data_IF_946099612615
#
_entry.id   IF_946099612615
#
_cell.length_a   1.000
_cell.length_b   1.000
_cell.length_c   1.000
_cell.angle_alpha   90.00
_cell.angle_beta   90.00
_cell.angle_gamma   90.00
#
_symmetry.space_group_name_H-M   'P 1'
#
loop_
_entity.id
_entity.type
_entity.pdbx_description
1 polymer ?
#
# COMPACT_ATOMS: atom_id res chain seq x y z
N UNK A 1 35.57 -4.18 -22.01
CA UNK A 1 34.85 -3.35 -21.38
C UNK A 1 33.64 -2.77 -21.80
N UNK A 2 32.82 -3.30 -22.59
CA UNK A 2 31.48 -3.16 -22.92
C UNK A 2 30.63 -4.13 -21.92
N UNK A 3 30.95 -5.43 -22.61
CA UNK A 3 30.58 -6.81 -21.67
C UNK A 3 30.63 -6.43 -19.70
N UNK A 4 31.93 -5.65 -19.26
CA UNK A 4 31.89 -5.58 -17.64
C UNK A 4 30.93 -4.45 -17.86
N UNK A 5 30.52 -3.64 -18.31
CA UNK A 5 29.67 -2.79 -18.08
C UNK A 5 27.84 -3.28 -17.80
N UNK A 6 27.97 -4.04 -19.10
CA UNK A 6 26.96 -4.59 -19.04
C UNK A 6 26.81 -5.63 -17.89
N UNK A 7 27.05 -6.42 -17.59
CA UNK A 7 26.91 -7.39 -16.42
C UNK A 7 27.32 -6.23 -14.97
N UNK A 8 27.60 -5.39 -14.74
CA UNK A 8 27.74 -4.05 -13.81
C UNK A 8 26.39 -3.49 -13.35
N UNK A 9 25.29 -3.30 -14.88
CA UNK A 9 23.96 -2.53 -15.06
C UNK A 9 23.10 -3.86 -14.58
N UNK A 10 23.26 -4.99 -15.19
CA UNK A 10 22.39 -6.01 -14.78
C UNK A 10 22.23 -6.42 -12.99
N UNK A 11 23.67 -6.41 -12.54
CA UNK A 11 23.80 -6.25 -11.26
C UNK A 11 22.81 -5.61 -10.41
N UNK A 12 23.10 -3.89 -10.68
CA UNK A 12 22.61 -2.87 -10.29
C UNK A 12 21.07 -2.88 -10.43
N UNK A 13 20.50 -3.18 -11.56
CA UNK A 13 19.30 -3.41 -12.01
C UNK A 13 18.81 -4.56 -10.93
N UNK A 14 19.24 -5.74 -10.77
CA UNK A 14 18.79 -6.78 -9.46
C UNK A 14 18.37 -6.00 -8.25
N UNK A 15 19.73 -5.29 -7.87
CA UNK A 15 20.25 -4.74 -6.45
C UNK A 15 18.85 -4.01 -6.68
N UNK A 16 18.32 -3.12 -7.57
CA UNK A 16 17.05 -1.69 -6.90
C UNK A 16 15.64 -2.82 -7.39
N UNK A 17 15.57 -3.72 -8.56
CA UNK A 17 14.37 -4.67 -8.05
C UNK A 17 14.00 -5.32 -6.64
N UNK A 18 15.10 -5.68 -6.22
CA UNK A 18 15.41 -6.40 -4.55
C UNK A 18 14.93 -5.18 -3.52
N UNK A 19 15.75 -3.93 -4.06
CA UNK A 19 15.02 -2.35 -3.04
C UNK A 19 13.58 -2.36 -3.18
N UNK A 20 13.32 -1.90 -4.66
CA UNK A 20 11.75 -1.93 -4.80
C UNK A 20 10.79 -2.99 -4.18
N UNK A 21 10.83 -4.16 -4.03
CA UNK A 21 10.15 -5.13 -3.45
C UNK A 21 10.08 -5.35 -1.79
N UNK A 22 11.53 -4.25 -1.31
CA UNK A 22 11.15 -4.01 0.29
C UNK A 22 10.31 -3.30 -0.11
N UNK A 23 10.10 -1.92 -0.54
CA UNK A 23 9.42 -0.42 -0.34
C UNK A 23 8.32 -1.05 0.13
N UNK A 24 7.98 -0.43 1.26
CA UNK A 24 6.52 -0.42 1.93
C UNK A 24 5.59 0.02 1.06
N UNK A 25 5.42 0.93 -0.18
CA UNK A 25 4.60 1.27 -1.29
C UNK A 25 4.27 0.15 -1.60
N UNK A 26 5.34 -0.54 -2.77
CA UNK A 26 4.89 -1.93 -3.72
C UNK A 26 5.31 -3.35 -2.69
N UNK A 27 5.44 -3.47 -1.88
CA UNK A 27 5.24 -4.72 -0.81
C UNK A 27 4.32 -4.67 0.15
N UNK A 28 3.05 -4.85 0.36
CA UNK A 28 2.01 -5.21 1.03
C UNK A 28 2.22 -5.78 2.40
N UNK A 29 3.30 -6.91 2.41
CA UNK A 29 3.49 -7.24 3.46
C UNK A 29 3.90 -6.36 3.97
N UNK A 30 5.13 -6.23 4.11
CA UNK A 30 6.26 -4.90 4.44
C UNK A 30 4.91 -3.84 5.24
N UNK A 31 4.67 -3.29 4.43
CA UNK A 31 3.37 -2.35 4.28
C UNK A 31 2.50 -3.05 5.80
N UNK A 32 1.92 -3.64 5.48
CA UNK A 32 0.88 -4.26 6.65
C UNK A 32 1.56 -4.22 8.41
N UNK A 33 2.85 -4.95 8.23
CA UNK A 33 3.53 -4.74 9.35
C UNK A 33 3.91 -3.78 10.24
N UNK A 34 4.32 -2.18 8.58
CA UNK A 34 4.78 -1.20 9.20
C UNK A 34 3.13 -0.87 9.98
N UNK A 35 2.07 -0.93 9.51
CA UNK A 35 1.06 -0.48 10.36
C UNK A 35 0.33 -0.80 11.48
N UNK A 36 0.77 -2.28 11.32
CA UNK A 36 -0.12 -2.74 13.25
C UNK A 36 1.08 -2.86 13.81
N UNK A 37 2.11 -2.26 13.47
CA UNK A 37 3.51 -2.31 14.79
C UNK A 37 2.48 -1.26 15.87
N UNK A 38 2.68 -1.49 17.19
CA UNK A 38 2.43 -0.96 18.41
C UNK A 38 0.72 -1.21 18.20
N UNK A 39 -0.15 -1.46 17.25
CA UNK A 39 -1.06 -1.44 17.64
C UNK A 39 -2.15 -2.42 18.47
N UNK A 40 -2.86 -2.17 19.04
CA UNK A 40 -3.46 -3.22 19.55
C UNK A 40 -3.80 -4.19 19.14
N UNK A 41 -3.92 -5.69 19.74
CA UNK A 41 -3.53 -6.92 18.85
C UNK A 41 -5.32 -7.03 18.21
N UNK A 42 -6.25 -7.11 19.16
CA UNK A 42 -8.07 -7.02 18.30
C UNK A 42 -7.91 -5.69 17.34
N UNK A 43 -7.35 -4.92 17.44
CA UNK A 43 -7.44 -4.06 16.27
C UNK A 43 -7.16 -4.65 15.04
N UNK A 44 -5.88 -5.17 15.01
CA UNK A 44 -5.05 -5.87 14.03
C UNK A 44 -5.58 -6.73 13.74
N UNK A 45 -6.09 -7.64 14.37
CA UNK A 45 -6.91 -8.46 13.35
C UNK A 45 -8.01 -8.26 12.75
N UNK A 46 -9.09 -7.19 13.17
CA UNK A 46 -10.30 -7.17 12.80
C UNK A 46 -9.36 -5.96 11.17
N UNK A 47 -8.82 -5.80 11.19
CA UNK A 47 -8.12 -5.18 10.11
C UNK A 47 -6.85 -5.74 9.21
N UNK A 48 -6.59 -7.16 9.84
CA UNK A 48 -5.78 -8.35 8.91
C UNK A 48 -5.95 -9.24 9.65
N UNK A 49 -7.13 -10.29 9.26
CA UNK A 49 -7.28 -11.70 10.21
C UNK A 49 -6.29 -12.66 9.60
N UNK A 50 -5.67 -12.65 8.18
CA UNK A 50 -4.83 -12.88 7.60
C UNK A 50 -3.19 -13.12 8.66
N UNK A 51 -3.26 -11.97 9.84
CA UNK A 51 -1.78 -12.19 10.62
C UNK A 51 -1.90 -13.59 11.32
N UNK A 52 -3.22 -14.73 11.45
CA UNK A 52 -3.54 -15.92 12.48
C UNK A 52 -3.11 -16.81 11.76
N UNK A 53 -3.13 -16.92 10.54
CA UNK A 53 -3.24 -17.55 9.63
C UNK A 53 -1.83 -18.85 9.65
N UNK A 54 -2.53 -19.70 9.88
CA UNK A 54 -1.33 -20.49 10.47
C UNK A 54 0.02 -20.61 9.62
N UNK A 55 0.35 -20.84 8.47
CA UNK A 55 1.39 -20.27 7.44
C UNK A 55 1.53 -19.07 7.74
N UNK A 56 1.10 -17.71 7.70
CA UNK A 56 1.57 -16.72 7.88
C UNK A 56 2.17 -16.07 9.12
N UNK A 57 1.52 -17.10 9.96
CA UNK A 57 1.65 -17.22 11.69
C UNK A 57 3.42 -17.37 11.92
N UNK A 58 3.56 -18.47 11.00
CA UNK A 58 5.35 -19.43 10.94
C UNK A 58 6.09 -18.02 10.35
N UNK A 59 5.71 -17.19 9.42
CA UNK A 59 6.61 -16.22 8.56
C UNK A 59 6.75 -15.27 9.43
N UNK A 60 5.69 -14.87 9.93
CA UNK A 60 5.45 -13.59 10.63
C UNK A 60 6.19 -13.68 12.30
N UNK A 61 6.33 -14.75 12.82
CA UNK A 61 7.25 -15.07 13.88
C UNK A 61 8.53 -15.66 13.70
N UNK A 62 9.13 -16.26 12.74
CA UNK A 62 10.25 -16.83 12.41
C UNK A 62 10.96 -15.74 11.74
N UNK A 63 10.59 -15.04 10.51
CA UNK A 63 11.81 -14.18 10.11
C UNK A 63 11.24 -12.24 10.90
N UNK A 64 9.85 -12.42 11.29
CA UNK A 64 9.69 -10.72 11.30
C UNK A 64 9.66 -10.87 13.02
N UNK A 65 10.24 -11.85 13.61
CA UNK A 65 10.34 -11.75 15.13
C UNK A 65 8.82 -11.14 15.80
N UNK A 66 7.46 -11.31 15.51
CA UNK A 66 6.27 -10.63 15.92
C UNK A 66 5.78 -11.35 16.84
N UNK A 67 5.40 -10.45 17.93
CA UNK A 67 4.58 -11.20 19.06
C UNK A 67 3.68 -10.83 19.38
N UNK A 68 2.28 -11.28 19.63
CA UNK A 68 0.70 -10.90 19.49
C UNK A 68 0.34 -10.65 21.14
N UNK A 69 0.30 -10.18 21.27
CA UNK A 69 0.46 -9.42 23.20
C UNK A 69 -0.97 -8.49 23.41
N UNK A 70 -0.99 -7.65 24.36
CA UNK A 70 -2.06 -6.27 24.20
C UNK A 70 -1.84 -5.71 23.23
N UNK A 71 -1.01 -5.84 22.69
CA UNK A 71 -0.16 -5.16 21.64
C UNK A 71 0.75 -5.81 20.76
N UNK A 72 0.85 -5.45 18.99
CA UNK A 72 1.68 -6.89 18.45
C UNK A 72 3.05 -6.11 18.25
N UNK A 73 3.81 -6.67 18.93
CA UNK A 73 5.58 -6.09 18.64
C UNK A 73 6.01 -6.93 18.02
N UNK A 74 7.28 -6.20 17.42
CA UNK A 74 7.79 -6.60 16.30
C UNK A 74 9.90 -6.63 17.15
N UNK A 75 10.16 -7.22 16.94
CA UNK A 75 10.95 -7.72 17.63
C UNK A 75 12.43 -8.11 16.33
N UNK A 76 13.54 -7.93 17.38
CA UNK A 76 14.96 -8.01 16.52
C UNK A 76 14.88 -7.77 15.19
N UNK A 77 15.41 -8.91 13.95
CA UNK A 77 15.53 -8.55 12.58
C UNK A 77 14.21 -8.02 11.89
N UNK A 78 13.01 -8.10 12.72
CA UNK A 78 12.09 -7.80 12.19
C UNK A 78 11.25 -6.00 11.90
N UNK A 79 12.40 -5.67 13.28
CA UNK A 79 12.53 -3.96 13.12
C UNK A 79 13.67 -3.62 12.45
N UNK A 80 14.30 -4.42 12.27
CA UNK A 80 15.76 -3.76 11.48
C UNK A 80 15.36 -3.73 9.83
N UNK A 81 14.21 -4.61 9.63
CA UNK A 81 13.60 -5.33 8.04
C UNK A 81 12.82 -3.65 7.96
N UNK A 82 11.97 -3.62 8.93
CA UNK A 82 11.11 -2.64 8.44
C UNK A 82 11.64 -0.74 8.46
N UNK A 83 12.30 -0.44 9.75
CA UNK A 83 13.42 0.58 9.56
C UNK A 83 14.09 0.85 8.05
N UNK A 84 14.85 -0.46 7.94
CA UNK A 84 15.28 -0.64 6.43
C UNK A 84 14.40 -0.07 5.24
N UNK A 85 13.08 -0.68 5.81
CA UNK A 85 12.35 -0.69 4.12
C UNK A 85 11.71 0.84 4.45
N UNK A 86 11.46 1.24 5.40
CA UNK A 86 10.81 2.92 5.51
C UNK A 86 12.31 3.93 5.00
N UNK A 87 13.46 3.70 5.50
CA UNK A 87 14.59 4.42 4.66
C UNK A 87 15.30 3.97 3.21
N UNK A 88 14.19 2.98 2.77
CA UNK A 88 14.45 2.60 1.12
C UNK A 88 13.26 3.54 0.62
N UNK A 89 12.11 3.67 0.98
CA UNK A 89 11.10 4.62 0.81
C UNK A 89 11.66 6.24 0.85
N UNK A 90 12.04 6.39 1.67
CA UNK A 90 12.69 8.08 2.34
C UNK A 90 13.63 8.19 1.09
N UNK A 91 15.06 6.98 1.19
CA UNK A 91 15.53 6.89 -0.06
C UNK A 91 15.14 7.64 -1.82
N UNK A 92 14.29 6.55 -1.85
CA UNK A 92 13.74 6.77 -3.23
C UNK A 92 13.35 8.23 -3.29
N UNK A 93 13.03 8.86 -2.19
CA UNK A 93 12.42 9.95 -2.79
C UNK A 93 13.55 11.01 -2.34
N UNK A 94 14.56 10.62 -2.44
CA UNK A 94 15.96 11.92 -2.92
C UNK A 94 16.35 12.16 -4.27
N UNK A 95 16.58 13.09 -4.68
CA UNK A 95 16.37 13.87 -6.22
C UNK A 95 18.11 13.13 -6.52
N UNK A 96 19.30 12.87 -5.77
CA UNK A 96 20.16 12.51 -5.73
C UNK A 96 20.27 11.02 -6.31
N UNK A 97 19.30 9.94 -5.53
CA UNK A 97 19.01 9.05 -6.22
C UNK A 97 18.18 8.38 -7.15
N UNK A 98 17.32 9.60 -7.08
CA UNK A 98 16.23 9.41 -8.76
C UNK A 98 17.08 9.64 -9.87
N UNK A 99 18.04 10.56 -9.53
CA UNK A 99 18.92 10.84 -10.94
C UNK A 99 20.08 9.82 -11.04
N UNK A 100 20.81 8.75 -9.73
CA UNK A 100 21.30 7.74 -10.36
C UNK A 100 20.84 6.83 -10.93
N UNK A 101 19.22 6.42 -10.37
CA UNK A 101 18.26 5.93 -11.36
C UNK A 101 18.43 6.18 -12.50
N UNK A 102 18.03 7.40 -13.01
CA UNK A 102 17.58 8.19 -14.39
C UNK A 102 19.41 7.40 -15.21
N UNK A 103 20.39 7.87 -15.13
CA UNK A 103 21.44 8.15 -15.27
C UNK A 103 21.81 6.50 -15.79
N UNK A 104 21.95 5.48 -14.86
CA UNK A 104 22.40 4.00 -14.69
C UNK A 104 21.28 3.38 -15.60
N UNK A 105 20.28 3.43 -15.30
CA UNK A 105 19.02 2.26 -15.13
C UNK A 105 18.06 2.96 -16.78
N UNK A 106 18.24 3.98 -16.74
CA UNK A 106 17.54 4.84 -18.07
C UNK A 106 15.86 4.71 -17.98
N UNK A 107 15.83 4.56 -16.53
CA UNK A 107 14.11 4.72 -16.07
C UNK A 107 14.44 5.63 -14.87
N UNK A 108 13.61 6.61 -14.48
CA UNK A 108 13.19 7.70 -13.60
C UNK A 108 12.10 7.30 -12.79
N UNK A 109 12.05 7.16 -11.76
CA UNK A 109 10.79 7.10 -10.65
C UNK A 109 10.25 8.94 -10.53
N UNK A 110 9.79 9.45 -11.95
CA UNK A 110 9.18 10.21 -12.03
C UNK A 110 7.93 10.84 -10.78
N UNK A 111 7.77 10.13 -9.59
CA UNK A 111 6.99 10.51 -8.45
C UNK A 111 7.67 9.27 -7.00
N UNK A 112 7.21 10.40 -6.35
CA UNK A 112 7.60 9.08 -5.41
C UNK A 112 7.13 7.79 -4.95
N UNK A 113 7.25 6.59 -4.10
CA UNK A 113 7.52 5.43 -4.56
C UNK A 113 5.58 5.15 -4.14
N UNK A 114 4.87 5.81 -3.28
CA UNK A 114 3.90 5.80 -2.81
C UNK A 114 2.68 6.82 -3.61
N UNK A 115 3.08 7.53 -4.44
CA UNK A 115 2.81 8.02 -5.87
C UNK A 115 2.51 7.00 -6.60
N UNK A 116 3.60 6.72 -7.22
CA UNK A 116 3.88 5.84 -8.04
C UNK A 116 2.66 4.28 -8.07
N UNK A 117 2.83 4.07 -6.59
CA UNK A 117 2.38 2.72 -6.70
C UNK A 117 0.72 3.01 -6.59
N UNK A 118 0.31 4.03 -6.11
CA UNK A 118 -1.14 4.86 -6.18
C UNK A 118 -2.16 4.88 -7.76
N UNK A 119 -1.18 5.17 -8.35
CA UNK A 119 -1.31 5.74 -10.23
C UNK A 119 -1.32 4.11 -10.62
N UNK A 120 -0.52 3.24 -10.26
CA UNK A 120 -0.62 1.64 -10.54
C UNK A 120 -1.83 1.04 -10.37
N UNK A 121 -2.75 1.66 -9.37
CA UNK A 121 -3.78 0.96 -8.49
C UNK A 121 -4.63 1.82 -9.08
N UNK A 122 -5.02 3.08 -9.62
CA UNK A 122 -5.89 3.98 -10.38
C UNK A 122 -5.85 3.31 -11.59
N UNK A 123 -4.96 2.93 -12.00
CA UNK A 123 -4.48 2.35 -13.31
C UNK A 123 -5.07 1.24 -13.49
N UNK A 124 -5.06 0.21 -12.74
CA UNK A 124 -5.68 -0.98 -12.61
C UNK A 124 -7.22 -1.28 -12.42
N UNK A 125 -7.66 -0.19 -11.56
CA UNK A 125 -9.20 0.35 -11.41
C UNK A 125 -9.59 1.46 -12.21
N UNK A 126 -9.12 1.33 -13.22
CA UNK A 126 -10.09 2.62 -14.61
C UNK A 126 -10.96 2.59 -15.20
N UNK A 127 -11.36 0.86 -15.14
CA UNK A 127 -12.77 0.06 -15.71
C UNK A 127 -13.65 0.47 -14.82
N UNK A 128 -13.13 0.68 -13.44
CA UNK A 128 -14.10 0.06 -12.20
C UNK A 128 -14.73 2.04 -11.59
N UNK A 129 -15.33 2.59 -12.66
CA UNK A 129 -16.23 3.90 -11.77
C UNK A 129 -16.78 3.86 -10.04
N UNK A 130 -17.17 2.95 -9.91
CA UNK A 130 -17.63 2.90 -8.68
C UNK A 130 -16.30 2.83 -7.36
N UNK A 131 -15.48 2.12 -7.72
CA UNK A 131 -13.95 1.84 -6.90
C UNK A 131 -13.32 3.32 -6.86
N UNK A 132 -13.41 3.91 -7.92
CA UNK A 132 -12.52 5.24 -7.83
C UNK A 132 -13.35 6.61 -7.77
N UNK A 133 -14.81 6.31 -7.58
CA UNK A 133 -15.65 7.46 -6.69
C UNK A 133 -14.90 7.16 -5.33
N UNK A 134 -15.41 5.88 -4.90
CA UNK A 134 -15.63 5.23 -3.64
C UNK A 134 -14.34 5.83 -2.55
N UNK A 135 -12.88 5.63 -3.22
CA UNK A 135 -11.82 6.09 -2.94
C UNK A 135 -11.60 7.26 -2.83
N UNK A 136 -12.40 8.07 -3.91
CA UNK A 136 -12.26 9.35 -4.24
C UNK A 136 -13.02 9.85 -2.70
N UNK A 137 -14.10 9.49 -2.35
CA UNK A 137 -14.89 10.13 -1.23
C UNK A 137 -14.18 9.74 0.39
N UNK A 138 -14.10 8.58 0.06
CA UNK A 138 -12.59 7.97 1.47
C UNK A 138 -11.70 8.81 1.56
N UNK A 139 -10.91 8.75 0.89
CA UNK A 139 -10.11 9.70 0.70
C UNK A 139 -10.01 11.17 1.43
N UNK A 140 -11.42 11.95 0.77
CA UNK A 140 -11.67 13.23 1.36
C UNK A 140 -11.83 12.70 2.65
N UNK A 141 -12.86 11.68 3.13
CA UNK A 141 -13.27 11.81 4.47
C UNK A 141 -12.65 11.36 5.07
N UNK A 142 -12.07 10.75 4.65
CA UNK A 142 -10.57 9.36 5.95
C UNK A 142 -11.69 8.43 6.15
N UNK A 143 -12.75 7.82 6.72
CA UNK A 143 -13.29 6.86 7.17
C UNK A 143 -14.67 6.93 6.83
N UNK A 144 -15.74 6.14 6.85
CA UNK A 144 -17.26 6.00 6.90
C UNK A 144 -17.60 5.04 6.72
N UNK A 145 -19.19 4.97 6.55
CA UNK A 145 -19.88 3.62 6.61
C UNK A 145 -20.60 3.14 5.31
N UNK A 146 -20.70 2.28 4.66
CA UNK A 146 -21.07 1.73 3.60
C UNK A 146 -22.68 2.62 3.22
N UNK A 147 -23.57 3.14 3.96
CA UNK A 147 -24.58 3.83 3.66
C UNK A 147 -24.27 5.03 3.28
N UNK A 148 -23.41 5.66 4.67
CA UNK A 148 -22.79 7.18 4.10
C UNK A 148 -21.81 7.24 2.66
N UNK A 149 -20.91 6.00 2.51
CA UNK A 149 -20.49 6.38 1.09
C UNK A 149 -21.35 6.07 0.14
N UNK A 150 -22.52 5.38 -0.01
CA UNK A 150 -23.35 5.49 -0.71
C UNK A 150 -23.96 6.40 -1.18
N UNK A 151 -24.54 7.14 -0.26
CA UNK A 151 -25.40 8.56 0.20
C UNK A 151 -24.47 9.56 -0.81
N UNK A 152 -23.02 9.24 -0.24
CA UNK A 152 -22.03 10.66 -0.87
C UNK A 152 -21.74 10.34 -2.32
N UNK A 153 -21.86 8.91 -2.66
CA UNK A 153 -21.27 8.97 -4.18
C UNK A 153 -22.84 9.56 -5.02
N UNK A 154 -23.39 8.86 -4.76
CA UNK A 154 -25.12 8.94 -5.33
C UNK A 154 -25.50 10.88 -5.27
N UNK A 155 -25.14 10.99 -4.61
CA UNK A 155 -25.29 12.78 -4.04
C UNK A 155 -24.23 13.57 -5.37
N UNK A 156 -22.83 13.14 -5.02
CA UNK A 156 -21.60 14.03 -5.94
C UNK A 156 -21.93 13.97 -7.13
N UNK A 157 -21.99 12.28 -7.85
CA UNK A 157 -21.74 11.41 -8.86
C UNK A 157 -23.32 10.87 -9.76
N UNK A 158 -24.19 11.14 -8.82
CA UNK A 158 -25.61 10.37 -9.22
C UNK A 158 -25.33 9.61 -10.11
N UNK A 159 -24.46 8.40 -9.65
CA UNK A 159 -23.56 6.84 -9.65
C UNK A 159 -25.12 6.23 -8.48
N UNK A 160 -26.26 5.48 -9.03
CA UNK A 160 -26.68 4.48 -8.07
C UNK A 160 -26.01 3.22 -8.14
N UNK A 161 -25.75 2.43 -7.34
CA UNK A 161 -25.49 0.61 -7.15
C UNK A 161 -26.11 0.46 -5.91
N UNK A 162 -26.00 -0.75 -5.79
CA UNK A 162 -26.48 -1.95 -4.38
C UNK A 162 -25.08 -1.94 -3.73
N UNK A 163 -25.16 -2.56 -2.63
CA UNK A 163 -24.24 -2.89 -1.44
C UNK A 163 -23.20 -3.66 -1.92
N UNK A 164 -23.88 -4.49 -2.35
CA UNK A 164 -22.68 -5.73 -2.96
C UNK A 164 -22.01 -5.01 -4.25
N UNK A 165 -22.42 -4.43 -5.24
CA UNK A 165 -21.88 -3.93 -6.60
C UNK A 165 -20.75 -3.06 -5.75
N UNK A 166 -20.79 -2.25 -4.58
CA UNK A 166 -19.93 -1.31 -3.87
C UNK A 166 -19.03 -2.36 -3.49
N UNK A 167 -19.46 -3.16 -2.65
CA UNK A 167 -18.33 -4.46 -1.83
C UNK A 167 -16.92 -4.77 -3.06
N UNK A 168 -17.77 -5.58 -4.35
CA UNK A 168 -17.29 -5.94 -4.98
C UNK A 168 -16.02 -5.24 -6.00
N UNK A 169 -16.67 -3.98 -5.85
CA UNK A 169 -15.90 -2.54 -6.25
C UNK A 169 -14.65 -2.25 -5.21
N UNK A 170 -15.16 -2.58 -4.36
CA UNK A 170 -13.88 -1.96 -3.45
C UNK A 170 -12.68 -3.20 -2.94
N UNK A 171 -13.35 -4.35 -3.36
CA UNK A 171 -12.41 -5.95 -2.67
C UNK A 171 -11.20 -5.43 -3.56
N UNK A 172 -11.37 -5.26 -4.75
CA UNK A 172 -9.97 -5.15 -5.52
C UNK A 172 -9.10 -3.64 -4.98
N UNK A 173 -9.91 -2.64 -4.89
CA UNK A 173 -9.01 -1.94 -3.75
C UNK A 173 -8.27 -2.00 -2.86
N UNK A 174 -8.78 -3.02 -1.97
CA UNK A 174 -8.06 -3.90 -0.83
C UNK A 174 -7.15 -4.70 -1.15
N UNK A 175 -7.42 -5.07 -1.96
CA UNK A 175 -6.45 -6.18 -2.76
C UNK A 175 -5.07 -5.68 -3.05
N UNK A 176 -5.41 -4.27 -3.10
CA UNK A 176 -4.32 -3.10 -3.81
C UNK A 176 -3.91 -2.54 -2.86
N UNK A 177 -4.08 -2.96 -1.62
CA UNK A 177 -3.59 -2.30 -0.21
C UNK A 177 -4.12 -0.63 -0.09
N UNK A 178 -4.56 -0.42 -1.16
CA UNK A 178 -5.39 0.94 -0.88
C UNK A 178 -6.57 1.24 0.33
N UNK A 179 -7.36 0.24 0.80
CA UNK A 179 -7.73 0.48 1.82
C UNK A 179 -7.62 -0.25 2.93
N UNK A 180 -8.37 -0.10 4.39
CA UNK A 180 -8.31 -0.83 5.63
C UNK A 180 -9.72 -1.67 5.04
N UNK A 181 -9.50 -2.41 5.97
CA UNK A 181 -10.77 -4.01 6.46
C UNK A 181 -12.10 -3.55 6.08
N UNK A 182 -12.85 -4.16 5.27
CA UNK A 182 -14.03 -4.74 5.06
C UNK A 182 -14.77 -4.71 6.38
N UNK A 183 -14.76 -3.96 7.03
CA UNK A 183 -16.03 -4.10 8.15
C UNK A 183 -17.15 -3.14 7.95
N UNK A 184 -18.36 -3.86 8.48
CA UNK A 184 -19.83 -3.35 8.43
C UNK A 184 -19.96 -1.71 8.57
N UNK A 185 -19.03 -0.86 9.71
CA UNK A 185 -18.73 0.31 10.15
C UNK A 185 -17.65 0.72 9.38
N UNK A 186 -16.15 0.11 8.92
CA UNK A 186 -14.89 0.77 8.58
C UNK A 186 -14.03 0.56 7.50
N UNK A 187 -15.04 1.64 6.78
CA UNK A 187 -14.11 1.21 5.53
C UNK A 187 -13.55 2.88 5.42
N UNK A 188 -11.84 2.21 5.16
CA UNK A 188 -11.20 4.10 4.94
C UNK A 188 -9.85 3.62 3.73
N UNK A 189 -9.48 5.06 3.90
CA UNK A 189 -8.48 4.97 2.75
C UNK A 189 -7.21 5.06 3.51
N UNK A 190 -6.18 4.32 3.19
CA UNK A 190 -4.84 4.17 4.25
C UNK A 190 -4.42 5.67 4.18
N UNK A 191 -3.77 6.31 5.47
CA UNK A 191 -3.25 7.60 5.31
C UNK A 191 -1.90 7.96 4.72
N UNK A 192 -1.23 7.19 4.05
CA UNK A 192 -0.23 7.12 3.37
C UNK A 192 -0.71 7.13 2.18
N UNK A 193 -1.88 7.08 1.70
CA UNK A 193 -1.99 6.76 0.01
C UNK A 193 -2.85 8.21 0.23
N UNK A 194 -3.46 8.87 1.06
CA UNK A 194 -4.71 9.51 0.85
C UNK A 194 -4.40 10.81 0.23
N UNK A 195 -3.49 11.60 0.28
CA UNK A 195 -3.18 12.23 -0.27
C UNK A 195 -2.65 12.23 -1.45
N UNK A 196 -2.12 11.21 -2.01
CA UNK A 196 -1.82 10.65 -3.14
C UNK A 196 -3.26 10.53 -4.34
N UNK A 197 -3.92 9.66 -3.37
CA UNK A 197 -5.73 9.52 -4.20
C UNK A 197 -5.92 10.64 -4.57
N UNK A 198 -6.20 12.04 -3.73
CA UNK A 198 -6.50 12.86 -4.60
C UNK A 198 -6.01 13.50 -5.37
N UNK A 199 -5.02 13.76 -5.18
CA UNK A 199 -4.27 14.42 -6.42
C UNK A 199 -4.36 13.44 -8.00
N UNK A 200 -4.48 12.03 -8.07
CA UNK A 200 -4.13 11.23 -8.76
C UNK A 200 -5.32 11.00 -9.41
N UNK A 201 -6.83 10.48 -8.42
CA UNK A 201 -8.06 10.55 -8.85
C UNK A 201 -8.56 11.73 -9.43
N UNK A 202 -8.55 12.67 -10.34
CA UNK A 202 -9.35 14.01 -10.76
C UNK A 202 -10.78 13.31 -11.31
N UNK A 203 -11.87 13.34 -10.52
CA UNK A 203 -12.60 13.04 -11.78
C UNK A 203 -14.00 14.08 -10.39
#
# INVERSE_FOLDING_TARGET
MEERKAEIRKGLEALFNALLALCPAYNPLIFMLRHISAMKTSKALSLYPEIVDKELVKIFTELFGIKLGRYIEIADLGKEILEFAKNIEEKMESETVQDIFAEFLGKKLEKTPARDYVEICVEALKEDEIALRALRVLAELGYTSYGTLISEIKKRFGIEYSKDQLMKSLQKAYELALLSSFSESLVGVRDIYRKHLLEVIKI
#
